data_IF_436391763009
#
_entry.id   IF_436391763009
#
_cell.length_a   1.000
_cell.length_b   1.000
_cell.length_c   1.000
_cell.angle_alpha   90.00
_cell.angle_beta   90.00
_cell.angle_gamma   90.00
#
_symmetry.space_group_name_H-M   'P 1'
#
loop_
_entity.id
_entity.type
_entity.pdbx_description
1 polymer ?
#
# COMPACT_ATOMS: atom_id res chain seq x y z
N UNK A 1 -9.65 12.02 20.97
CA UNK A 1 -9.27 12.26 19.54
C UNK A 1 -10.27 12.73 18.62
N UNK A 2 -10.60 13.92 17.26
CA UNK A 2 -11.49 13.68 16.64
C UNK A 2 -11.66 11.99 15.20
N UNK A 3 -12.56 11.40 15.80
CA UNK A 3 -12.80 9.97 14.19
C UNK A 3 -12.39 11.05 13.45
N UNK A 4 -11.37 10.59 12.62
CA UNK A 4 -10.93 11.28 11.06
C UNK A 4 -12.30 10.84 10.21
N UNK A 5 -13.60 11.50 10.60
CA UNK A 5 -14.70 11.25 9.66
C UNK A 5 -14.85 10.14 8.62
N UNK A 6 -13.26 10.29 7.24
CA UNK A 6 -13.59 9.89 6.19
C UNK A 6 -12.58 8.29 5.95
N UNK A 7 -12.44 7.60 7.54
CA UNK A 7 -11.94 6.33 7.30
C UNK A 7 -13.41 5.07 7.46
N UNK A 8 -12.94 4.51 6.16
CA UNK A 8 -13.64 3.80 5.63
C UNK A 8 -14.53 2.43 6.97
N UNK A 9 -13.31 2.18 8.02
CA UNK A 9 -13.55 1.16 9.31
C UNK A 9 -13.00 1.72 10.50
N UNK A 10 -13.55 1.17 11.99
CA UNK A 10 -13.22 1.47 12.58
C UNK A 10 -11.98 0.64 13.12
N UNK A 11 -11.02 1.56 13.71
CA UNK A 11 -9.90 1.46 14.55
C UNK A 11 -10.24 1.26 16.24
N UNK A 12 -10.06 -0.19 16.53
CA UNK A 12 -10.10 -0.83 17.79
C UNK A 12 -8.61 -0.91 18.24
N UNK A 13 -7.98 -0.18 19.21
CA UNK A 13 -7.00 -0.73 20.26
C UNK A 13 -6.73 -1.30 20.69
N UNK A 14 -6.28 -2.43 20.73
CA UNK A 14 -5.51 -3.69 21.53
C UNK A 14 -4.58 -3.04 22.23
N UNK A 15 -3.20 -2.66 21.66
CA UNK A 15 -2.56 -2.63 22.96
C UNK A 15 -1.90 -1.34 22.13
N UNK A 16 -1.12 0.02 23.11
CA UNK A 16 -1.06 1.35 22.56
C UNK A 16 0.28 1.47 22.24
N UNK A 17 1.20 0.28 22.37
CA UNK A 17 2.61 0.51 22.03
C UNK A 17 2.53 -0.39 20.77
N UNK A 18 4.42 0.79 20.04
CA UNK A 18 4.40 0.37 18.84
C UNK A 18 4.95 -1.51 18.78
N UNK A 19 4.21 -1.48 17.42
CA UNK A 19 4.53 -3.31 17.30
C UNK A 19 5.99 -3.23 17.11
N UNK A 20 6.94 -4.59 18.02
CA UNK A 20 8.09 -4.97 17.31
C UNK A 20 8.38 -6.52 16.41
N UNK A 21 8.75 -5.94 15.13
CA UNK A 21 8.90 -7.39 14.30
C UNK A 21 10.49 -6.79 13.61
N UNK A 22 11.05 -7.61 13.17
CA UNK A 22 12.70 -7.65 12.54
C UNK A 22 12.55 -6.74 11.30
N UNK A 23 11.03 -6.98 10.46
CA UNK A 23 11.41 -6.20 9.21
C UNK A 23 11.14 -4.50 8.70
N UNK A 24 10.10 -4.27 10.19
CA UNK A 24 9.85 -2.95 10.59
C UNK A 24 11.41 -2.22 9.57
N UNK A 25 12.09 -1.99 10.04
CA UNK A 25 13.80 -1.57 9.57
C UNK A 25 13.84 -1.64 8.16
N UNK A 26 13.47 -2.75 7.36
CA UNK A 26 13.89 -2.56 5.96
C UNK A 26 12.15 -1.71 5.87
N UNK A 27 11.29 -1.62 6.21
CA UNK A 27 9.99 -1.31 5.66
C UNK A 27 10.65 0.06 5.41
N UNK A 28 10.95 1.07 6.60
CA UNK A 28 11.53 2.26 6.97
C UNK A 28 12.03 2.75 5.95
N UNK A 29 13.24 1.97 5.58
CA UNK A 29 14.10 1.35 4.57
C UNK A 29 13.38 2.50 3.46
N UNK A 30 12.93 1.30 2.86
CA UNK A 30 11.94 1.19 1.75
C UNK A 30 10.94 2.77 1.62
N UNK A 31 10.82 3.22 2.61
CA UNK A 31 9.72 4.31 2.53
C UNK A 31 10.02 5.83 2.25
N UNK A 32 11.81 5.34 3.10
CA UNK A 32 12.45 6.71 2.65
C UNK A 32 13.05 6.70 1.37
N UNK A 33 13.50 5.59 1.01
CA UNK A 33 13.92 4.94 -0.71
C UNK A 33 12.72 5.80 -1.92
N UNK A 34 12.06 5.42 -1.77
CA UNK A 34 10.76 5.94 -2.85
C UNK A 34 10.56 7.40 -2.50
N UNK A 35 10.84 7.57 -1.60
CA UNK A 35 10.77 9.27 -1.15
C UNK A 35 11.80 9.85 -1.75
N UNK A 36 13.19 9.67 -1.54
CA UNK A 36 14.09 10.00 -2.11
C UNK A 36 14.77 9.95 -3.61
N UNK A 37 13.38 9.13 -4.13
CA UNK A 37 13.64 9.67 -6.25
C UNK A 37 13.92 10.62 -6.60
N UNK A 38 15.19 11.23 -6.68
CA UNK A 38 14.94 12.69 -6.97
C UNK A 38 14.09 13.31 -8.35
N UNK A 39 14.14 12.47 -9.27
CA UNK A 39 12.91 13.12 -10.35
C UNK A 39 11.69 13.10 -10.37
N UNK A 40 11.04 12.06 -9.44
CA UNK A 40 9.61 12.13 -9.05
C UNK A 40 9.37 11.12 -7.95
N UNK A 41 9.45 11.72 -6.64
CA UNK A 41 9.73 11.48 -4.85
C UNK A 41 7.99 10.67 -5.15
N UNK A 42 7.98 9.46 -4.81
CA UNK A 42 6.67 8.91 -4.10
C UNK A 42 6.44 9.46 -2.86
N UNK A 43 5.54 10.46 -2.86
CA UNK A 43 5.32 11.32 -1.46
C UNK A 43 4.54 10.50 -0.05
N UNK A 44 3.36 9.87 -0.97
CA UNK A 44 2.23 9.28 -0.47
C UNK A 44 2.12 7.83 -0.96
N UNK A 45 1.66 6.81 0.02
CA UNK A 45 1.65 5.28 0.06
C UNK A 45 1.01 4.76 1.18
N UNK A 46 1.25 3.44 1.03
CA UNK A 46 1.48 2.40 2.46
C UNK A 46 2.10 1.53 1.88
N UNK A 47 2.59 1.00 2.84
CA UNK A 47 3.81 -0.39 2.54
C UNK A 47 3.26 -1.27 3.97
N UNK A 48 3.44 -2.53 3.62
CA UNK A 48 3.09 -3.48 4.61
C UNK A 48 3.30 -4.96 4.40
N UNK A 49 3.91 -5.52 5.78
CA UNK A 49 4.46 -6.74 5.32
C UNK A 49 3.64 -7.88 6.31
N UNK A 50 3.75 -9.13 6.17
CA UNK A 50 2.41 -10.26 6.74
C UNK A 50 3.73 -10.32 8.05
N UNK A 51 2.64 -10.78 9.38
CA UNK A 51 3.21 -11.10 10.42
C UNK A 51 2.71 -12.51 10.81
N UNK A 52 3.27 -12.89 11.59
CA UNK A 52 2.80 -14.23 12.72
C UNK A 52 1.66 -14.13 12.88
N UNK A 53 0.63 -12.83 13.54
CA UNK A 53 -0.36 -12.22 14.21
C UNK A 53 -1.34 -11.65 13.45
N UNK A 54 -1.21 -11.27 11.82
CA UNK A 54 -1.46 -10.58 11.03
C UNK A 54 -0.55 -9.59 9.61
N UNK A 55 -0.64 -8.82 9.95
CA UNK A 55 0.24 -7.95 8.90
C UNK A 55 0.95 -6.25 9.57
N UNK A 56 1.75 -6.03 9.40
CA UNK A 56 2.74 -4.38 9.97
C UNK A 56 1.92 -3.34 8.99
N UNK A 57 1.70 -2.49 8.30
CA UNK A 57 1.67 -1.02 8.00
C UNK A 57 1.69 0.08 8.53
N UNK A 58 1.98 1.05 7.29
CA UNK A 58 2.45 2.13 7.61
C UNK A 58 1.26 2.85 8.42
N UNK A 59 1.02 3.99 9.04
CA UNK A 59 0.05 4.71 9.74
C UNK A 59 -0.48 5.97 9.00
N UNK A 60 -1.58 5.89 9.18
CA UNK A 60 -2.63 6.53 8.14
C UNK A 60 -2.20 8.06 7.65
N UNK A 61 -2.19 8.88 6.93
CA UNK A 61 -2.03 10.12 6.29
C UNK A 61 -0.65 11.11 6.77
N UNK A 62 0.11 10.26 6.40
CA UNK A 62 1.54 10.40 6.42
C UNK A 62 2.53 10.20 4.97
N UNK A 63 3.47 10.82 5.10
CA UNK A 63 4.55 11.03 3.83
C UNK A 63 5.10 9.96 4.02
N UNK A 64 5.71 9.43 3.24
CA UNK A 64 6.88 8.17 3.11
C UNK A 64 7.72 8.70 4.41
N UNK A 65 8.63 9.42 3.69
CA UNK A 65 9.62 10.32 5.00
C UNK A 65 9.84 10.13 6.36
N UNK A 66 8.33 10.26 6.83
CA UNK A 66 7.76 10.74 8.06
C UNK A 66 7.44 9.12 8.60
N UNK A 67 7.65 8.43 7.79
CA UNK A 67 6.86 6.70 8.91
C UNK A 67 8.28 6.49 9.69
N UNK A 68 7.93 6.09 10.91
CA UNK A 68 9.16 5.89 11.83
C UNK A 68 8.25 5.06 13.15
N UNK A 69 8.83 3.93 13.47
CA UNK A 69 8.90 2.81 14.48
C UNK A 69 7.25 3.11 14.88
N UNK A 70 7.44 4.16 15.55
CA UNK A 70 5.85 4.85 16.18
C UNK A 70 4.95 4.71 15.28
N UNK A 71 4.86 4.74 14.22
CA UNK A 71 4.01 5.10 13.17
C UNK A 71 3.22 3.96 12.61
N UNK A 72 3.94 3.05 12.00
CA UNK A 72 3.78 1.94 12.39
C UNK A 72 2.58 0.97 13.09
N UNK A 73 1.86 -0.27 12.34
CA UNK A 73 0.84 -0.52 13.10
C UNK A 73 0.48 -1.70 13.00
N UNK A 74 0.89 -2.49 13.90
CA UNK A 74 0.00 -4.16 13.78
C UNK A 74 -1.41 -4.42 13.19
N UNK A 75 -2.10 -4.87 12.20
CA UNK A 75 -3.26 -5.05 12.06
C UNK A 75 -3.27 -6.72 12.42
N UNK A 76 -4.33 -6.51 13.41
CA UNK A 76 -4.52 -8.36 14.12
C UNK A 76 -5.65 -9.31 13.77
N UNK A 77 -6.75 -8.24 12.94
CA UNK A 77 -7.67 -8.76 12.69
C UNK A 77 -8.86 -7.79 12.09
N UNK A 78 -9.45 -8.18 11.45
CA UNK A 78 -10.91 -7.35 10.71
C UNK A 78 -12.11 -8.13 10.68
N UNK A 79 -12.77 -7.42 11.84
CA UNK A 79 -14.47 -7.84 11.65
C UNK A 79 -15.17 -7.04 10.57
N UNK A 80 -15.75 -7.63 9.84
CA UNK A 80 -16.82 -7.49 9.00
C UNK A 80 -18.17 -7.11 9.48
N UNK A 81 -18.52 -5.70 10.03
CA UNK A 81 -19.59 -5.69 10.50
C UNK A 81 -20.74 -5.12 9.94
N UNK A 82 -22.14 -5.18 10.11
CA UNK A 82 -23.42 -4.52 9.04
C UNK A 82 -23.04 -3.64 8.53
N UNK A 83 -22.47 -2.70 9.32
CA UNK A 83 -22.55 -1.22 8.75
C UNK A 83 -21.06 -0.93 8.42
N UNK A 84 -20.44 -1.17 9.27
CA UNK A 84 -19.00 -0.65 9.32
C UNK A 84 -17.81 -1.60 9.64
N UNK A 85 -16.63 -1.99 8.95
CA UNK A 85 -15.74 -2.95 9.73
C UNK A 85 -15.14 -2.42 10.86
N UNK A 86 -14.15 -3.47 11.54
CA UNK A 86 -13.59 -3.00 12.91
C UNK A 86 -12.45 -3.20 11.95
N UNK A 87 -11.55 -2.51 12.63
CA UNK A 87 -10.16 -3.35 12.43
C UNK A 87 -9.28 -3.42 14.10
N UNK A 88 -8.76 -4.38 14.04
CA UNK A 88 -7.96 -4.22 15.26
C UNK A 88 -6.62 -4.24 15.20
N UNK A 89 -6.37 -3.44 16.14
CA UNK A 89 -4.75 -2.91 15.56
C UNK A 89 -3.70 -2.45 17.19
N UNK A 90 -2.69 -2.94 17.01
CA UNK A 90 -1.82 -2.40 18.10
C UNK A 90 -0.82 -1.67 17.35
N UNK A 91 -0.53 -0.22 18.34
CA UNK A 91 0.28 0.93 17.41
C UNK A 91 -0.25 2.08 18.06
N UNK A 92 0.23 3.19 17.90
CA UNK A 92 -0.09 4.70 18.59
C UNK A 92 -0.77 5.60 17.77
N UNK A 93 -0.56 5.43 16.33
CA UNK A 93 -1.78 5.49 15.49
C UNK A 93 -2.59 4.64 14.66
N UNK A 94 -3.47 5.07 13.74
CA UNK A 94 -4.72 4.34 12.97
C UNK A 94 -3.66 3.92 11.69
N UNK A 95 -4.21 2.85 11.44
CA UNK A 95 -3.52 2.27 10.01
C UNK A 95 -3.91 2.92 9.17
N UNK A 96 -3.19 2.76 7.70
CA UNK A 96 -3.79 3.33 6.55
C UNK A 96 -4.91 3.46 6.12
N UNK A 97 -5.89 3.98 5.57
CA UNK A 97 -7.08 4.06 4.70
C UNK A 97 -6.92 2.37 4.15
N UNK A 98 -6.32 2.36 3.47
CA UNK A 98 -5.95 0.85 2.89
C UNK A 98 -5.80 -0.26 3.29
N UNK A 99 -5.80 0.07 4.98
CA UNK A 99 -5.63 -1.34 5.17
C UNK A 99 -6.54 -2.41 5.15
N UNK A 100 -7.83 -2.58 4.48
CA UNK A 100 -9.15 -3.23 4.93
C UNK A 100 -8.62 -3.99 2.96
N UNK A 101 -8.00 -3.12 2.45
CA UNK A 101 -7.21 -3.76 0.58
C UNK A 101 -6.43 -4.94 1.41
N UNK A 102 -5.71 -4.35 1.98
CA UNK A 102 -4.31 -5.19 2.29
C UNK A 102 -4.32 -6.57 2.82
N UNK A 103 -5.76 -6.71 4.34
CA UNK A 103 -6.35 -7.55 4.99
C UNK A 103 -7.04 -8.65 3.91
N UNK A 104 -7.94 -7.95 2.83
CA UNK A 104 -8.46 -8.89 1.80
C UNK A 104 -7.44 -9.75 0.92
N UNK A 105 -6.33 -8.53 0.62
CA UNK A 105 -5.61 -9.29 0.00
C UNK A 105 -4.56 -10.65 0.33
N UNK A 106 -4.12 -10.00 1.68
CA UNK A 106 -3.51 -11.08 2.06
C UNK A 106 -4.51 -12.41 2.70
N UNK A 107 -5.98 -12.42 2.90
CA UNK A 107 -6.55 -13.40 2.80
C UNK A 107 -6.79 -13.87 1.72
N UNK A 108 -6.95 -13.74 0.61
CA UNK A 108 -7.01 -14.25 -0.77
C UNK A 108 -5.55 -15.00 -1.34
N UNK A 109 -4.81 -14.60 -0.88
CA UNK A 109 -3.36 -15.02 -1.17
C UNK A 109 -2.28 -15.30 -0.37
N UNK A 110 -2.28 -16.51 0.33
CA UNK A 110 -1.26 -16.41 1.86
C UNK A 110 -0.17 -16.67 1.16
N UNK A 111 0.41 -16.31 -0.12
CA UNK A 111 1.92 -16.29 -0.60
C UNK A 111 2.39 -14.83 -0.96
N UNK A 112 1.62 -14.30 -0.70
CA UNK A 112 1.84 -13.01 -0.95
C UNK A 112 2.71 -12.30 1.06
N UNK A 113 3.38 -11.62 1.11
CA UNK A 113 3.71 -11.34 2.54
C UNK A 113 4.30 -9.93 2.43
N UNK A 114 4.19 -9.14 1.14
CA UNK A 114 4.27 -7.24 1.31
C UNK A 114 3.60 -7.33 0.48
N UNK A 115 2.92 -5.73 0.78
CA UNK A 115 1.89 -5.02 -0.27
C UNK A 115 2.59 -3.41 -0.55
N UNK A 116 2.85 -3.56 -1.46
CA UNK A 116 3.43 -1.74 -1.59
C UNK A 116 2.43 -0.86 -2.00
N UNK A 117 1.40 0.19 -1.94
CA UNK A 117 0.33 1.18 -2.18
C UNK A 117 0.71 2.30 -2.33
N UNK A 118 1.15 2.62 -3.18
CA UNK A 118 2.30 4.62 -4.10
C UNK A 118 0.96 4.80 -4.84
N UNK A 119 0.88 6.26 -4.18
CA UNK A 119 0.04 7.05 -4.60
C UNK A 119 0.88 8.08 -5.27
N UNK A 120 0.63 8.47 -6.45
CA UNK A 120 1.54 9.64 -7.30
C UNK A 120 0.82 9.26 -8.29
N UNK A 121 0.83 10.98 -9.31
CA UNK A 121 0.24 10.98 -10.47
C UNK A 121 1.32 10.48 -11.62
N UNK A 122 2.98 10.67 -11.31
CA UNK A 122 3.75 10.31 -12.16
C UNK A 122 3.70 8.63 -12.48
N UNK A 123 3.64 7.97 -11.32
CA UNK A 123 4.09 6.64 -11.17
C UNK A 123 2.23 5.84 -11.85
N UNK A 124 1.91 6.34 -11.83
CA UNK A 124 0.20 5.87 -12.62
C UNK A 124 0.41 6.22 -13.84
N UNK A 125 0.92 7.86 -14.45
CA UNK A 125 1.13 7.58 -15.93
C UNK A 125 2.00 6.45 -16.28
N UNK A 126 3.27 6.61 -15.47
CA UNK A 126 4.11 5.20 -16.15
C UNK A 126 4.11 3.80 -16.28
N UNK A 127 3.11 3.35 -15.34
CA UNK A 127 2.58 2.13 -15.25
C UNK A 127 1.65 1.96 -16.08
N UNK A 128 0.78 2.97 -16.31
CA UNK A 128 -0.07 2.99 -17.58
C UNK A 128 0.37 2.61 -18.86
N UNK A 129 1.67 3.07 -19.20
CA UNK A 129 2.72 3.67 -20.24
C UNK A 129 3.63 2.43 -20.73
N UNK A 130 3.14 1.56 -19.51
CA UNK A 130 3.78 0.22 -19.62
C UNK A 130 2.94 -0.79 -19.69
N UNK A 131 1.77 -0.98 -19.54
CA UNK A 131 1.10 -1.50 -19.84
C UNK A 131 0.35 -2.51 -18.99
N UNK A 132 0.50 -2.07 -17.73
CA UNK A 132 0.27 -2.87 -16.68
C UNK A 132 -1.29 -2.18 -16.55
N UNK A 133 -2.03 -3.72 -15.98
CA UNK A 133 -3.39 -3.84 -15.78
C UNK A 133 -3.95 -3.33 -14.68
N UNK A 134 -4.93 -2.46 -15.22
CA UNK A 134 -5.53 -1.29 -14.56
C UNK A 134 -6.94 -1.84 -14.49
N UNK A 135 -7.51 -1.24 -13.41
CA UNK A 135 -9.21 -0.95 -12.88
C UNK A 135 -9.76 0.13 -12.75
N UNK A 136 -10.57 0.28 -13.31
CA UNK A 136 -11.56 1.85 -13.37
C UNK A 136 -12.61 1.59 -12.41
N UNK A 137 -12.84 2.33 -11.38
CA UNK A 137 -13.91 1.87 -10.06
C UNK A 137 -13.52 3.54 -9.53
N UNK A 138 -15.59 3.29 -8.68
CA UNK A 138 -16.27 4.56 -8.64
C UNK A 138 -16.35 4.34 -6.83
N UNK A 139 -15.76 2.80 -6.20
CA UNK A 139 -15.76 2.48 -5.30
C UNK A 139 -15.17 3.11 -4.17
N UNK A 140 -15.24 3.72 -2.98
CA UNK A 140 -14.58 4.36 -1.74
C UNK A 140 -13.63 4.16 -2.08
N UNK A 141 -12.24 4.53 -1.08
CA UNK A 141 -11.43 4.31 -0.73
C UNK A 141 -11.33 3.48 0.57
N UNK A 142 -10.39 2.53 0.90
CA UNK A 142 -10.71 1.57 1.99
C UNK A 142 -11.98 0.84 2.22
N UNK A 143 -12.53 0.73 1.27
CA UNK A 143 -14.43 0.13 0.91
C UNK A 143 -14.17 -1.35 1.15
N UNK A 144 -14.54 -2.17 1.31
CA UNK A 144 -14.70 -3.51 1.60
C UNK A 144 -14.66 -4.03 -0.57
N UNK A 145 -15.83 -3.58 -0.94
CA UNK A 145 -16.20 -3.77 -2.59
C UNK A 145 -14.97 -3.43 -2.85
N UNK A 146 -14.20 -1.90 -2.96
CA UNK A 146 -13.17 -2.18 -3.71
C UNK A 146 -11.60 -3.20 -3.10
N UNK A 147 -11.59 -3.87 -2.36
CA UNK A 147 -10.52 -4.25 -1.89
C UNK A 147 -11.24 -5.80 -2.49
N UNK A 148 -12.12 -6.16 -2.48
CA UNK A 148 -12.83 -7.54 -3.30
C UNK A 148 -12.32 -7.13 -4.95
N UNK A 149 -12.65 -6.65 -4.71
CA UNK A 149 -12.60 -6.24 -6.62
C UNK A 149 -11.59 -5.92 -6.97
N UNK A 150 -10.65 -5.28 -6.41
CA UNK A 150 -8.96 -5.18 -6.80
C UNK A 150 -8.37 -6.99 -6.08
N UNK A 151 -8.49 -7.88 -5.23
CA UNK A 151 -8.45 -8.98 -5.37
C UNK A 151 -8.44 -10.14 -6.04
N UNK A 152 -10.25 -9.88 -6.43
CA UNK A 152 -10.49 -10.25 -8.00
C UNK A 152 -9.77 -10.06 -9.09
N UNK A 153 -9.05 -8.92 -9.49
CA UNK A 153 -8.45 -8.73 -10.66
C UNK A 153 -6.56 -9.28 -10.25
N UNK A 154 -6.66 -9.40 -8.97
CA UNK A 154 -5.51 -10.09 -8.95
C UNK A 154 -5.45 -11.63 -9.09
N UNK A 155 -6.83 -12.26 -8.42
CA UNK A 155 -7.29 -13.70 -9.05
C UNK A 155 -7.04 -13.98 -10.37
N UNK A 156 -7.96 -12.84 -11.71
CA UNK A 156 -7.68 -13.60 -12.74
C UNK A 156 -6.46 -12.84 -13.95
N UNK A 157 -5.82 -12.16 -13.30
CA UNK A 157 -4.02 -11.69 -13.54
C UNK A 157 -3.24 -12.89 -12.87
N UNK A 158 -3.36 -14.12 -12.25
CA UNK A 158 -2.42 -15.09 -12.06
C UNK A 158 -1.55 -14.44 -10.71
N UNK A 159 -2.23 -13.25 -10.48
CA UNK A 159 -1.52 -12.66 -9.27
C UNK A 159 -0.23 -12.37 -9.52
N UNK A 160 0.17 -12.06 -10.82
CA UNK A 160 1.67 -11.53 -11.07
C UNK A 160 1.59 -10.57 -11.25
N UNK A 161 2.80 -9.42 -10.90
CA UNK A 161 3.09 -8.53 -11.49
C UNK A 161 1.84 -7.30 -10.76
N UNK A 162 2.22 -5.91 -10.78
CA UNK A 162 1.37 -4.74 -10.34
C UNK A 162 0.43 -4.70 -11.33
N UNK A 163 -0.25 -3.60 -10.25
CA UNK A 163 -2.05 -3.47 -10.53
C UNK A 163 -2.26 -2.09 -10.41
N UNK A 164 -2.85 -1.72 -11.25
CA UNK A 164 -2.95 -0.28 -11.15
C UNK A 164 -4.48 0.18 -10.84
N UNK A 165 -4.74 1.26 -9.03
CA UNK A 165 -5.92 1.82 -9.30
C UNK A 165 -6.51 3.05 -9.97
N UNK A 166 -6.78 3.16 -11.17
CA UNK A 166 -7.12 4.34 -11.46
C UNK A 166 -7.62 5.54 -10.52
N UNK A 167 -6.77 6.62 -10.87
CA UNK A 167 -7.29 8.36 -9.99
C UNK A 167 -6.55 7.57 -8.44
N UNK A 168 -5.76 6.47 -7.88
CA UNK A 168 -5.62 6.85 -6.70
C UNK A 168 -4.30 5.87 -6.76
N UNK A 169 -3.69 4.70 -7.23
CA UNK A 169 -1.91 4.85 -7.00
C UNK A 169 -2.05 3.28 -8.16
N UNK A 170 -0.91 2.75 -7.37
CA UNK A 170 -0.15 1.42 -8.20
C UNK A 170 0.16 0.76 -6.74
N UNK A 171 -0.64 -0.29 -7.17
CA UNK A 171 -0.17 -1.67 -5.87
C UNK A 171 1.01 -2.78 -6.13
N UNK A 172 1.56 -3.34 -5.64
CA UNK A 172 2.36 -4.28 -5.73
C UNK A 172 2.44 -5.12 -5.11
N UNK A 173 2.64 -6.55 -5.36
CA UNK A 173 2.26 -7.63 -4.16
C UNK A 173 3.59 -8.59 -4.74
N UNK A 174 4.33 -9.15 -3.61
CA UNK A 174 5.04 -9.70 -2.78
C UNK A 174 5.47 -10.87 -2.16
N UNK A 175 6.12 -11.83 -2.24
CA UNK A 175 6.20 -13.16 -1.55
C UNK A 175 7.50 -12.67 -0.14
N UNK A 176 8.14 -11.40 -0.69
CA UNK A 176 9.17 -10.64 0.11
C UNK A 176 8.79 -9.08 0.22
N UNK A 177 9.34 -8.52 1.07
CA UNK A 177 9.36 -6.58 0.99
C UNK A 177 10.42 -6.59 -0.50
N UNK A 178 11.16 -7.50 -0.57
CA UNK A 178 12.56 -6.81 -1.83
C UNK A 178 11.45 -7.43 -2.91
N UNK A 179 10.79 -8.24 -2.92
CA UNK A 179 9.76 -8.63 -4.47
C UNK A 179 8.99 -7.37 -4.55
N UNK A 180 8.35 -6.93 -3.69
CA UNK A 180 7.21 -5.78 -3.99
C UNK A 180 8.11 -4.63 -4.16
N UNK A 181 8.82 -4.37 -3.61
CA UNK A 181 9.79 -2.86 -3.88
C UNK A 181 10.78 -3.16 -5.03
N UNK A 182 11.15 -4.09 -5.88
CA UNK A 182 11.55 -4.41 -6.99
C UNK A 182 10.32 -3.94 -8.18
N UNK A 183 9.72 -4.58 -7.87
CA UNK A 183 8.23 -3.86 -9.14
C UNK A 183 8.29 -2.73 -8.69
N UNK A 184 7.86 -2.24 -8.04
CA UNK A 184 7.70 -0.69 -7.50
C UNK A 184 8.98 0.13 -8.17
N UNK A 185 10.45 -0.07 -7.96
CA UNK A 185 11.38 0.65 -8.93
C UNK A 185 11.21 0.46 -10.53
N UNK A 186 11.40 -0.83 -11.08
CA UNK A 186 10.73 -0.72 -12.21
C UNK A 186 9.99 -0.21 -13.01
N UNK A 187 8.96 0.06 -12.02
CA UNK A 187 7.84 1.20 -12.52
C UNK A 187 8.50 2.49 -12.67
N UNK A 188 9.52 2.61 -11.54
CA UNK A 188 9.90 4.09 -11.78
C UNK A 188 11.36 4.28 -12.60
N UNK A 189 12.12 3.54 -12.69
CA UNK A 189 13.12 3.33 -13.40
C UNK A 189 12.48 3.78 -15.22
N UNK A 190 10.85 3.05 -15.57
CA UNK A 190 10.66 3.49 -16.81
C UNK A 190 9.60 4.84 -16.95
N UNK A 191 10.19 5.27 -15.52
CA UNK A 191 9.30 7.01 -15.58
C UNK A 191 10.60 7.58 -16.04
N UNK A 192 11.68 7.29 -15.72
CA UNK A 192 13.07 8.15 -16.28
C UNK A 192 13.88 7.96 -17.00
N UNK A 193 13.34 6.86 -18.04
CA UNK A 193 13.51 6.09 -19.33
C UNK A 193 12.70 7.10 -20.30
N UNK A 194 11.35 7.68 -20.07
CA UNK A 194 10.74 8.05 -20.68
C UNK A 194 10.79 9.56 -20.58
N UNK A 195 11.23 9.94 -19.45
CA UNK A 195 11.47 11.93 -19.49
C UNK A 195 12.63 12.04 -20.13
N UNK A 196 14.01 11.19 -20.14
CA UNK A 196 15.03 11.31 -20.92
C UNK A 196 14.60 11.35 -22.55
N UNK A 197 13.56 10.94 -22.88
CA UNK A 197 13.72 10.52 -24.58
C UNK A 197 12.78 11.93 -24.72
N UNK A 198 12.35 13.01 -24.13
CA UNK A 198 11.28 14.10 -24.64
C UNK A 198 12.17 15.18 -24.06
N UNK A 199 13.27 14.88 -23.12
CA UNK A 199 14.39 16.37 -23.46
C UNK A 199 15.28 16.45 -24.32
N UNK A 200 15.14 15.08 -25.11
CA UNK A 200 16.09 15.09 -26.63
C UNK A 200 15.61 15.47 -27.48
N UNK A 201 14.39 16.56 -28.02
CA UNK A 201 14.43 17.24 -29.23
C UNK A 201 14.49 18.95 -29.01
N UNK A 202 15.21 19.35 -29.01
CA UNK A 202 15.73 20.46 -29.61
C UNK A 202 16.27 20.52 -30.66
#
# INVERSE_FOLDING_TARGET
MPENSNIPFSSVFLEKNPPIDAHIDEILQWCKKLYGFSSNPVMEGNLSFRTGMGFIITGSSLMLNNVTKDTVVEVRGVVFGLNRPSIYTKGQTAPSEEALLHSVIYEAFPEINAIFFLTSHNIIEAAEKSGIPSIDTNRPAGSQELAREVANLFKSNNNTGPLIIKNRGVIALGKTISEAAQLTEEIQKKLESGVRVKSGKK
#
